data_IF_180816419375
#
_entry.id   IF_180816419375
#
_cell.length_a   1.000
_cell.length_b   1.000
_cell.length_c   1.000
_cell.angle_alpha   90.00
_cell.angle_beta   90.00
_cell.angle_gamma   90.00
#
_symmetry.space_group_name_H-M   'P 1'
#
loop_
_entity.id
_entity.type
_entity.pdbx_description
1 polymer ?
#
# COMPACT_ATOMS: atom_id res chain seq x y z
N UNK A 1 -6.26 7.86 -14.55
CA UNK A 1 -5.53 8.75 -13.13
C UNK A 1 -6.82 10.34 -13.28
N UNK A 2 -6.47 10.92 -14.53
CA UNK A 2 -6.92 12.13 -14.52
C UNK A 2 -8.23 12.47 -13.53
N UNK A 3 -9.23 11.76 -13.92
CA UNK A 3 -10.75 11.09 -13.60
C UNK A 3 -10.58 11.59 -11.69
N UNK A 4 -9.48 10.56 -11.09
CA UNK A 4 -9.92 9.93 -9.68
C UNK A 4 -9.43 11.71 -9.30
N UNK A 5 -7.85 12.35 -9.46
CA UNK A 5 -7.49 13.41 -9.37
C UNK A 5 -8.31 14.85 -9.44
N UNK A 6 -9.28 14.62 -10.37
CA UNK A 6 -10.50 15.21 -10.61
C UNK A 6 -11.50 15.55 -9.04
N UNK A 7 -11.69 14.16 -9.09
CA UNK A 7 -12.85 13.58 -7.42
C UNK A 7 -12.18 13.98 -6.45
N UNK A 8 -10.57 14.34 -6.11
CA UNK A 8 -10.16 14.68 -4.76
C UNK A 8 -9.78 16.08 -4.95
N UNK A 9 -10.04 16.63 -5.81
CA UNK A 9 -9.94 18.37 -5.77
C UNK A 9 -11.64 18.84 -5.33
N UNK A 10 -12.78 18.06 -5.32
CA UNK A 10 -13.80 18.06 -4.95
C UNK A 10 -13.85 17.67 -3.76
N UNK A 11 -13.36 16.41 -3.21
CA UNK A 11 -13.31 15.42 -1.86
C UNK A 11 -11.95 14.88 -1.45
N UNK A 12 -11.21 16.17 -0.89
CA UNK A 12 -9.53 15.95 -0.73
C UNK A 12 -9.34 14.80 0.47
N UNK A 13 -10.83 14.52 1.23
CA UNK A 13 -10.36 13.89 2.59
C UNK A 13 -11.42 12.38 2.34
N UNK A 14 -11.17 12.00 0.60
CA UNK A 14 -12.06 10.62 0.61
C UNK A 14 -10.70 9.70 0.63
N UNK A 15 -10.45 8.95 1.75
CA UNK A 15 -9.62 8.11 1.88
C UNK A 15 -9.84 6.71 0.34
N UNK A 16 -10.52 6.48 0.15
CA UNK A 16 -10.95 5.26 -0.72
C UNK A 16 -10.44 5.81 -2.24
N UNK A 17 -10.48 7.15 -2.72
CA UNK A 17 -10.46 8.18 -3.89
C UNK A 17 -8.53 8.13 -3.77
N UNK A 18 -8.07 8.33 -2.82
CA UNK A 18 -6.42 8.22 -2.16
C UNK A 18 -5.75 6.69 -2.33
N UNK A 19 -6.73 6.06 -2.07
CA UNK A 19 -6.01 4.80 -1.96
C UNK A 19 -6.33 3.70 -3.12
N UNK A 20 -7.43 4.07 -4.14
CA UNK A 20 -7.43 3.81 -5.61
C UNK A 20 -6.10 4.25 -6.83
N UNK A 21 -5.87 5.80 -6.21
CA UNK A 21 -4.95 6.19 -6.67
C UNK A 21 -3.50 5.78 -6.70
N UNK A 22 -3.26 5.87 -5.31
CA UNK A 22 -1.81 5.06 -4.53
C UNK A 22 -1.95 3.07 -5.42
N UNK A 23 -3.00 2.79 -5.49
CA UNK A 23 -2.78 1.49 -6.42
C UNK A 23 -2.38 1.90 -7.67
N UNK A 24 -2.64 3.09 -8.48
CA UNK A 24 -2.70 3.14 -9.42
C UNK A 24 -0.91 3.57 -9.99
N UNK A 25 -0.72 4.93 -9.21
CA UNK A 25 0.85 5.02 -9.38
C UNK A 25 1.72 3.29 -8.88
N UNK A 26 1.31 2.65 -8.34
CA UNK A 26 1.83 1.15 -7.64
C UNK A 26 2.21 0.70 -8.91
N UNK A 27 1.11 0.28 -9.92
CA UNK A 27 1.17 -0.70 -11.47
C UNK A 27 1.98 0.29 -11.93
N UNK A 28 1.98 1.60 -11.93
CA UNK A 28 3.48 2.30 -13.06
C UNK A 28 4.72 2.26 -12.39
N UNK A 29 4.85 1.99 -11.74
CA UNK A 29 6.04 2.03 -11.01
C UNK A 29 6.52 3.15 -10.64
N UNK A 30 5.50 3.98 -10.20
CA UNK A 30 5.56 5.54 -9.28
C UNK A 30 4.97 5.50 -7.94
N UNK A 31 6.61 4.35 -7.33
CA UNK A 31 5.98 4.40 -6.06
C UNK A 31 6.31 5.23 -4.94
N UNK A 32 6.98 6.25 -5.09
CA UNK A 32 7.25 7.55 -4.24
C UNK A 32 5.44 8.06 -4.29
N UNK A 33 5.29 8.55 -5.04
CA UNK A 33 3.59 8.54 -5.47
C UNK A 33 2.36 8.15 -4.77
N UNK A 34 2.60 6.83 -4.93
CA UNK A 34 2.22 5.64 -4.57
C UNK A 34 2.33 5.59 -2.91
N UNK A 35 3.29 6.10 -2.27
CA UNK A 35 3.59 6.22 -0.73
C UNK A 35 2.63 7.17 -0.36
N UNK A 36 2.90 8.36 -0.88
CA UNK A 36 2.26 9.70 -0.12
C UNK A 36 0.94 9.20 -0.45
N UNK A 37 0.29 8.24 -1.48
CA UNK A 37 -1.30 8.11 -1.38
C UNK A 37 -1.67 7.48 -0.37
N UNK A 38 -0.97 6.41 -0.30
CA UNK A 38 -1.10 5.36 0.77
C UNK A 38 -0.77 5.80 2.34
N UNK A 39 -0.11 6.68 2.77
CA UNK A 39 -0.19 7.40 3.88
C UNK A 39 -1.55 8.33 4.36
N UNK A 40 -1.57 9.13 2.97
CA UNK A 40 -3.39 9.83 2.91
C UNK A 40 -4.54 8.80 3.04
N UNK A 41 -4.18 7.55 2.93
CA UNK A 41 -5.55 6.87 3.04
C UNK A 41 -5.08 6.73 4.30
N UNK A 42 -4.22 5.99 4.85
CA UNK A 42 -3.61 5.68 6.59
C UNK A 42 -4.22 6.84 7.19
N UNK A 43 -4.27 8.20 6.54
CA UNK A 43 -4.56 8.69 7.85
C UNK A 43 -6.30 9.61 7.94
N UNK A 44 -6.83 9.20 6.79
CA UNK A 44 -8.02 9.59 6.49
C UNK A 44 -8.87 8.34 6.94
N UNK A 45 -8.42 7.12 7.10
CA UNK A 45 -9.49 6.22 7.51
C UNK A 45 -9.52 5.63 8.77
N UNK A 46 -10.77 5.74 9.09
CA UNK A 46 -11.24 5.55 10.53
C UNK A 46 -11.04 3.88 10.97
N UNK A 47 -11.04 3.05 10.40
CA UNK A 47 -10.48 1.22 10.17
C UNK A 47 -10.01 1.16 9.62
N UNK A 48 -8.89 1.22 9.63
CA UNK A 48 -7.64 0.68 9.02
C UNK A 48 -7.59 -0.98 8.24
N UNK A 49 -7.54 -1.11 7.07
CA UNK A 49 -8.20 -2.72 6.44
C UNK A 49 -6.39 -3.18 6.58
N UNK A 50 -6.38 -4.58 6.30
CA UNK A 50 -5.02 -5.18 6.29
C UNK A 50 -4.76 -5.09 4.77
N UNK A 51 -5.62 -4.82 4.02
CA UNK A 51 -5.18 -4.79 2.35
C UNK A 51 -4.17 -3.32 2.24
N UNK A 52 -4.94 -2.11 3.17
CA UNK A 52 -4.41 -0.56 2.81
C UNK A 52 -2.86 -0.52 3.78
N UNK A 53 -2.82 -1.43 4.63
CA UNK A 53 -1.14 -1.54 5.22
C UNK A 53 -0.70 -2.50 4.61
N UNK A 54 -0.77 -3.92 3.45
CA UNK A 54 0.20 -4.16 2.54
C UNK A 54 0.18 -3.85 1.88
N UNK A 55 -0.96 -2.89 0.84
CA UNK A 55 -0.53 -2.19 -0.12
C UNK A 55 0.74 -0.77 0.06
N UNK A 56 0.89 -0.58 1.17
CA UNK A 56 2.06 0.46 1.73
C UNK A 56 2.88 -0.29 1.81
N UNK A 57 3.43 -1.55 2.58
CA UNK A 57 3.85 -2.59 2.66
C UNK A 57 5.03 -2.70 1.87
N UNK A 58 4.17 -3.02 0.00
CA UNK A 58 4.53 -3.38 -1.18
C UNK A 58 5.44 -2.36 -1.43
N UNK A 59 4.76 -0.96 -1.58
CA UNK A 59 5.04 0.16 -2.24
C UNK A 59 6.75 0.65 -1.63
N UNK A 60 6.95 0.37 -0.24
CA UNK A 60 7.96 0.65 0.74
C UNK A 60 8.91 -0.86 0.35
N UNK A 61 8.60 -1.68 -0.35
CA UNK A 61 9.46 -3.46 -0.36
C UNK A 61 9.85 -2.55 -1.66
N UNK A 62 9.33 -2.10 -2.71
CA UNK A 62 9.79 -1.43 -4.27
C UNK A 62 10.58 -0.43 -3.86
N UNK A 63 10.28 0.23 -3.19
CA UNK A 63 11.03 1.71 -3.16
C UNK A 63 12.56 1.15 -2.41
N UNK A 64 12.46 0.55 -2.15
CA UNK A 64 13.42 -0.44 -0.72
C UNK A 64 14.37 -1.10 -1.61
N UNK A 65 13.75 -1.47 -3.10
CA UNK A 65 14.90 -2.15 -4.19
C UNK A 65 14.34 -3.58 -3.68
N UNK A 66 13.75 -3.94 -3.24
CA UNK A 66 13.02 -5.10 -2.86
C UNK A 66 13.03 -5.82 -1.54
N UNK A 67 13.53 -4.75 -0.62
CA UNK A 67 14.10 -5.29 0.12
C UNK A 67 13.03 -5.38 1.59
N UNK A 68 12.58 -6.22 2.60
CA UNK A 68 12.31 -6.66 3.00
C UNK A 68 12.95 -5.73 5.24
N UNK A 69 12.43 -4.79 4.83
CA UNK A 69 12.75 -3.78 6.37
C UNK A 69 11.93 -3.82 7.13
N UNK A 70 12.82 -3.42 8.25
CA UNK A 70 11.92 -3.61 9.79
C UNK A 70 10.39 -2.95 9.61
N UNK A 71 10.33 -1.80 8.96
CA UNK A 71 9.02 -1.19 8.11
C UNK A 71 8.16 -2.01 8.02
N UNK A 72 8.23 -2.34 6.61
CA UNK A 72 7.62 -3.58 5.51
C UNK A 72 7.27 -4.77 6.49
N UNK A 73 8.05 -5.35 7.46
CA UNK A 73 7.86 -6.33 7.83
C UNK A 73 6.87 -6.33 9.18
N UNK A 74 6.86 -4.90 9.99
CA UNK A 74 5.78 -4.52 10.69
C UNK A 74 4.31 -4.36 10.60
N UNK A 75 4.36 -3.20 8.65
CA UNK A 75 3.36 -3.73 8.23
C UNK A 75 2.35 -4.46 8.04
N UNK A 76 3.27 -5.77 7.54
CA UNK A 76 2.88 -7.07 7.01
C UNK A 76 2.41 -7.56 8.16
N UNK A 77 3.18 -8.31 9.23
CA UNK A 77 2.35 -8.14 10.56
C UNK A 77 1.34 -7.44 10.91
N UNK A 78 1.09 -6.52 11.31
CA UNK A 78 -0.68 -5.79 11.22
C UNK A 78 -1.30 -5.82 10.25
N UNK A 79 -1.26 -6.68 8.97
CA UNK A 79 -1.82 -6.82 7.55
C UNK A 79 -2.39 -7.88 8.22
N UNK A 80 -1.78 -9.07 8.58
CA UNK A 80 -1.89 -10.23 8.73
C UNK A 80 -2.07 -10.82 10.27
N UNK A 81 -2.73 -9.61 11.32
CA UNK A 81 -3.13 -9.86 12.34
C UNK A 81 -4.56 -9.75 12.61
N UNK A 82 -5.06 -8.11 11.57
CA UNK A 82 -6.05 -7.73 10.90
C UNK A 82 -6.82 -8.85 10.16
N UNK A 83 -6.07 -9.87 9.16
CA UNK A 83 -7.07 -10.53 8.21
C UNK A 83 -5.77 -11.92 8.31
N UNK A 84 -5.01 -12.69 8.33
CA UNK A 84 -4.40 -13.81 8.18
C UNK A 84 -4.38 -14.46 7.10
N UNK A 85 -5.29 -14.14 6.51
CA UNK A 85 -5.05 -14.72 5.15
C UNK A 85 -5.16 -13.88 3.97
N UNK A 86 -4.80 -12.48 4.56
CA UNK A 86 -4.52 -11.18 3.46
C UNK A 86 -4.37 -11.85 2.47
N UNK A 87 -4.17 -11.54 1.02
CA UNK A 87 -3.87 -12.11 0.07
C UNK A 87 -2.56 -11.72 -0.45
N UNK A 88 -3.10 -9.77 -0.61
CA UNK A 88 -1.54 -9.06 -1.12
C UNK A 88 -0.54 -8.89 0.21
N UNK A 89 -0.52 -9.23 1.61
CA UNK A 89 0.35 -9.57 2.40
C UNK A 89 1.13 -10.97 2.17
N UNK A 90 0.12 -12.19 2.12
CA UNK A 90 1.53 -13.28 1.63
C UNK A 90 1.72 -13.43 0.34
N UNK A 91 1.16 -13.21 -0.37
CA UNK A 91 1.71 -12.59 -1.91
C UNK A 91 3.20 -12.16 -1.79
N UNK A 92 3.45 -10.46 -0.90
CA UNK A 92 4.66 -10.23 -0.76
C UNK A 92 5.61 -11.05 -0.23
N UNK A 93 5.43 -11.81 0.76
CA UNK A 93 6.39 -12.71 2.05
C UNK A 93 6.55 -13.39 0.67
N UNK A 94 5.87 -14.32 0.09
CA UNK A 94 6.12 -15.49 -0.90
C UNK A 94 6.98 -15.05 -1.67
N UNK A 95 7.16 -13.96 -2.93
CA UNK A 95 7.57 -13.33 -3.66
C UNK A 95 9.28 -12.41 -3.30
N UNK A 96 9.27 -12.37 -2.24
CA UNK A 96 10.65 -12.18 -1.37
C UNK A 96 11.18 -13.08 -1.24
N UNK A 97 10.74 -13.98 -0.46
CA UNK A 97 11.19 -15.55 -0.12
C UNK A 97 11.57 -15.85 -1.97
N UNK A 98 11.15 -16.07 -2.64
CA UNK A 98 11.41 -16.64 -4.02
C UNK A 98 12.84 -16.19 -4.54
N UNK A 99 12.25 -14.53 -4.60
CA UNK A 99 13.80 -13.90 -5.17
C UNK A 99 14.97 -14.17 -4.48
N UNK A 100 14.98 -14.36 -3.24
CA UNK A 100 16.20 -14.58 -2.35
C UNK A 100 17.14 -15.62 -2.18
N UNK A 101 16.86 -16.26 -3.07
CA UNK A 101 17.29 -17.88 -3.49
C UNK A 101 18.28 -17.66 -4.56
#
# INVERSE_FOLDING_TARGET
>A
MDEIQQQLKQEPNNDELWFKLGQSYLLEGEFDAALICFDYTLQLTDNVTATQLAAKATTLYYLHKQAMTDEVSLLLEQALQLEPYNEAALSLIANDHFISF
#
